data_IF_937304751826
#
_entry.id   IF_937304751826
#
_cell.length_a   1.000
_cell.length_b   1.000
_cell.length_c   1.000
_cell.angle_alpha   90.00
_cell.angle_beta   90.00
_cell.angle_gamma   90.00
#
_symmetry.space_group_name_H-M   'P 1'
#
loop_
_entity.id
_entity.type
_entity.pdbx_description
1 polymer ?
#
# COMPACT_ATOMS: atom_id res chain seq x y z
N UNK A 1 -5.54 13.24 -14.70
CA UNK A 1 -5.57 12.25 -14.09
C UNK A 1 -6.56 11.40 -13.75
N UNK A 2 -6.94 9.95 -13.05
CA UNK A 2 -8.11 9.56 -12.58
C UNK A 2 -7.61 9.82 -10.76
N UNK A 3 -8.43 10.45 -10.16
CA UNK A 3 -8.51 10.05 -8.87
C UNK A 3 -7.59 9.01 -8.27
N UNK A 4 -8.03 7.97 -8.38
CA UNK A 4 -7.32 6.38 -8.21
C UNK A 4 -5.60 6.36 -8.60
N UNK A 5 -5.70 7.00 -10.08
CA UNK A 5 -3.95 6.39 -10.46
C UNK A 5 -3.37 7.85 -9.36
N UNK A 6 -3.85 8.93 -8.57
CA UNK A 6 -3.05 9.21 -8.60
C UNK A 6 -2.47 8.96 -6.63
N UNK A 7 -3.79 8.03 -6.41
CA UNK A 7 -3.42 6.97 -5.25
C UNK A 7 -2.44 6.39 -5.09
N UNK A 8 -2.80 5.06 -6.48
CA UNK A 8 -2.01 4.55 -7.07
C UNK A 8 -0.52 5.08 -7.05
N UNK A 9 -0.29 5.86 -8.01
CA UNK A 9 1.04 6.81 -7.76
C UNK A 9 1.61 7.23 -6.43
N UNK A 10 1.08 7.76 -5.56
CA UNK A 10 1.38 7.80 -3.90
C UNK A 10 2.16 6.44 -3.80
N UNK A 11 1.30 5.04 -3.99
CA UNK A 11 1.74 4.18 -3.51
C UNK A 11 2.89 3.61 -3.94
N UNK A 12 3.27 3.87 -5.50
CA UNK A 12 4.01 3.39 -5.85
C UNK A 12 5.34 4.16 -5.81
N UNK A 13 5.26 5.21 -5.66
CA UNK A 13 6.64 6.10 -5.10
C UNK A 13 6.94 5.61 -3.76
N UNK A 14 6.77 4.93 -2.99
CA UNK A 14 6.85 4.47 -2.03
C UNK A 14 7.16 2.70 -1.97
N UNK A 15 6.43 1.93 -2.62
CA UNK A 15 6.73 0.89 -3.14
C UNK A 15 8.63 0.94 -3.72
N UNK A 16 8.69 1.85 -4.50
CA UNK A 16 9.64 2.08 -5.40
C UNK A 16 11.31 2.27 -4.13
N UNK A 17 10.97 3.54 -3.55
CA UNK A 17 11.59 4.30 -2.41
C UNK A 17 12.41 2.99 -1.17
N UNK A 18 11.23 1.84 -0.76
CA UNK A 18 11.59 1.21 -0.16
C UNK A 18 12.09 0.09 -0.56
N UNK A 19 11.67 -0.58 -2.11
CA UNK A 19 12.53 -1.63 -2.36
C UNK A 19 14.00 -1.03 -2.87
N UNK A 20 14.28 -0.07 -3.47
CA UNK A 20 14.92 0.55 -4.43
C UNK A 20 15.02 0.16 -5.73
N UNK A 21 13.56 0.36 -6.15
CA UNK A 21 13.45 -0.59 -7.29
C UNK A 21 12.80 0.27 -8.69
N UNK A 22 12.23 -0.16 -10.21
CA UNK A 22 11.98 0.29 -10.83
C UNK A 22 10.43 0.24 -11.69
N UNK A 23 9.69 0.40 -12.26
CA UNK A 23 8.45 0.11 -12.88
C UNK A 23 8.97 -1.51 -13.39
N UNK A 24 8.05 -2.30 -13.32
CA UNK A 24 7.43 -3.71 -13.48
C UNK A 24 8.86 -4.72 -12.96
N UNK A 25 9.74 -4.26 -11.87
CA UNK A 25 10.21 -4.89 -10.56
C UNK A 25 9.32 -5.23 -9.72
N UNK A 26 9.83 -6.50 -8.92
CA UNK A 26 9.15 -6.92 -8.09
C UNK A 26 8.14 -8.00 -8.52
N UNK A 27 8.04 -8.63 -9.83
CA UNK A 27 7.14 -9.15 -10.41
C UNK A 27 6.01 -8.25 -10.62
N UNK A 28 6.04 -6.60 -11.49
CA UNK A 28 5.34 -5.97 -11.86
C UNK A 28 5.00 -5.03 -10.76
N UNK A 29 4.50 -5.69 -9.22
CA UNK A 29 4.20 -4.66 -8.13
C UNK A 29 4.05 -3.29 -8.38
N UNK A 30 5.60 -2.66 -8.78
CA UNK A 30 6.23 -1.18 -8.48
C UNK A 30 5.54 -0.35 -10.18
N UNK A 31 4.37 -0.31 -10.29
CA UNK A 31 3.58 -0.25 -11.20
C UNK A 31 2.09 0.54 -10.38
N UNK A 32 1.73 1.81 -11.12
CA UNK A 32 0.56 2.16 -10.55
C UNK A 32 -0.92 1.76 -11.07
N UNK A 33 -0.50 1.07 -12.57
CA UNK A 33 -1.54 0.34 -13.16
C UNK A 33 -1.54 -1.21 -11.99
N UNK A 34 -1.22 -1.50 -11.42
CA UNK A 34 -1.13 -2.91 -10.87
C UNK A 34 -1.77 -2.56 -9.77
N UNK A 35 -1.12 -1.22 -9.21
CA UNK A 35 -1.63 -0.74 -7.43
C UNK A 35 -2.98 -0.54 -7.73
N UNK A 36 -3.29 -0.11 -9.02
CA UNK A 36 -4.76 0.42 -8.86
C UNK A 36 -6.01 -0.45 -9.16
N UNK A 37 -4.95 -2.06 -9.64
CA UNK A 37 -6.04 -3.30 -9.42
C UNK A 37 -5.91 -4.04 -8.08
N UNK A 38 -4.59 -3.87 -7.52
CA UNK A 38 -4.43 -4.52 -6.05
C UNK A 38 -3.75 -3.40 -5.82
N UNK A 39 -4.60 -2.51 -5.11
CA UNK A 39 -3.63 -1.81 -3.97
C UNK A 39 -3.66 -2.26 -2.47
N UNK A 40 -4.22 -3.04 -2.18
CA UNK A 40 -3.61 -3.81 -0.87
C UNK A 40 -2.41 -4.75 -0.55
N UNK A 41 -2.64 -5.83 -2.12
CA UNK A 41 -0.96 -6.46 -1.90
C UNK A 41 0.23 -5.74 -2.22
N UNK A 42 -0.06 -4.55 -3.08
CA UNK A 42 1.04 -2.91 -3.18
C UNK A 42 1.74 -2.85 -1.85
N UNK A 43 0.69 -2.40 -0.69
CA UNK A 43 0.68 -2.07 0.27
C UNK A 43 1.22 -3.13 1.57
N UNK A 44 0.70 -4.28 1.69
CA UNK A 44 0.59 -5.41 2.63
C UNK A 44 2.74 -5.12 2.42
N UNK A 45 2.90 -5.51 1.00
CA UNK A 45 4.51 -5.93 0.32
C UNK A 45 5.21 -4.89 1.13
N UNK A 46 4.89 -3.80 1.12
CA UNK A 46 5.54 -2.47 2.04
C UNK A 46 5.80 -2.80 3.65
N UNK A 47 4.55 -2.71 3.82
CA UNK A 47 4.23 -3.07 5.82
C UNK A 47 5.14 -4.42 6.21
N UNK A 48 5.10 -5.64 5.13
CA UNK A 48 5.34 -7.18 5.40
C UNK A 48 7.07 -6.97 5.76
N UNK A 49 7.94 -5.76 4.42
CA UNK A 49 9.25 -5.67 4.52
C UNK A 49 9.79 -5.06 6.06
N UNK A 50 8.65 -4.29 6.78
CA UNK A 50 8.83 -3.85 8.25
C UNK A 50 8.78 -5.12 9.27
N UNK A 51 7.79 -5.94 9.24
CA UNK A 51 6.92 -6.67 10.27
C UNK A 51 8.18 -6.78 11.28
N UNK A 52 9.47 -7.98 10.62
CA UNK A 52 10.62 -8.61 11.58
C UNK A 52 11.66 -7.28 12.03
N UNK A 53 11.52 -6.05 11.89
CA UNK A 53 12.49 -5.35 11.84
C UNK A 53 11.79 -3.97 13.23
N UNK A 54 10.62 -3.86 13.11
CA UNK A 54 10.30 -3.26 14.27
C UNK A 54 10.09 -3.77 15.53
N UNK A 55 9.49 -2.66 16.87
CA UNK A 55 9.63 -3.19 17.76
C UNK A 55 7.41 -3.89 17.94
N UNK A 56 7.27 -4.13 19.35
CA UNK A 56 5.90 -4.51 19.62
C UNK A 56 5.20 -3.63 18.87
N UNK A 57 5.01 -2.29 19.12
CA UNK A 57 4.26 -1.13 19.31
C UNK A 57 4.20 -1.00 17.75
N UNK A 58 5.00 -1.12 17.08
CA UNK A 58 4.89 -1.05 15.66
C UNK A 58 3.95 -1.77 14.31
N UNK A 59 4.32 -3.29 15.15
CA UNK A 59 3.95 -4.52 14.74
C UNK A 59 2.22 -4.28 14.64
N UNK A 60 1.91 -3.84 15.80
CA UNK A 60 0.62 -3.60 16.17
C UNK A 60 -0.16 -2.74 15.21
N UNK A 61 0.56 -1.41 14.71
CA UNK A 61 0.08 -0.77 13.73
C UNK A 61 -0.13 -1.23 12.49
N UNK A 62 0.90 -2.21 12.06
CA UNK A 62 0.68 -2.89 10.94
C UNK A 62 -0.28 -3.97 11.09
N UNK A 63 -0.42 -4.65 11.78
CA UNK A 63 -1.39 -5.59 12.11
C UNK A 63 -2.95 -5.14 12.02
N UNK A 64 -2.95 -3.77 13.24
CA UNK A 64 -4.22 -2.69 12.68
C UNK A 64 -4.30 -2.63 11.54
N UNK A 65 -3.93 -2.04 10.17
CA UNK A 65 -4.04 -1.76 9.14
C UNK A 65 -4.20 -2.92 8.22
N UNK A 66 -3.32 -4.26 8.31
CA UNK A 66 -4.05 -5.36 7.65
C UNK A 66 -5.23 -6.08 8.24
N UNK A 67 -5.65 -6.01 9.39
CA UNK A 67 -7.31 -6.37 9.93
C UNK A 67 -8.03 -5.36 9.51
N UNK A 68 -7.97 -4.18 9.78
CA UNK A 68 -8.80 -2.88 8.90
C UNK A 68 -8.85 -2.91 7.80
N UNK A 69 -8.23 -3.41 6.70
CA UNK A 69 -8.30 -3.69 5.04
C UNK A 69 -8.43 -5.07 4.16
N UNK A 70 -7.79 -5.66 5.29
CA UNK A 70 -7.68 -7.00 5.04
C UNK A 70 -9.05 -7.94 3.84
N UNK A 71 -10.27 -7.07 3.95
CA UNK A 71 -11.69 -7.25 3.25
C UNK A 71 -11.95 -6.63 2.02
N UNK A 72 -10.05 -5.73 1.44
CA UNK A 72 -10.20 -5.51 -0.01
C UNK A 72 -9.38 -6.07 -0.45
N UNK A 73 -8.97 -7.20 -0.32
CA UNK A 73 -7.50 -7.96 -1.04
C UNK A 73 -8.09 -8.43 -1.81
N UNK A 74 -7.42 -8.68 -3.15
CA UNK A 74 -8.30 -9.30 -4.39
C UNK A 74 -9.21 -7.97 -5.03
N UNK A 75 -9.50 -6.81 -4.88
CA UNK A 75 -10.27 -5.51 -4.98
C UNK A 75 -9.87 -4.20 -5.80
N UNK A 76 -9.88 -3.91 -6.88
CA UNK A 76 -9.04 -2.90 -7.30
C UNK A 76 -9.60 -1.94 -6.53
N UNK A 77 -8.88 -0.77 -6.61
CA UNK A 77 -9.69 1.07 -6.40
C UNK A 77 -10.87 1.34 -6.55
N UNK A 78 -11.45 1.03 -7.68
CA UNK A 78 -12.61 1.35 -8.44
C UNK A 78 -13.71 0.77 -7.35
N UNK A 79 -13.69 -0.89 -7.25
CA UNK A 79 -14.19 -1.47 -6.58
C UNK A 79 -14.60 -1.32 -5.04
N UNK A 80 -13.29 -1.07 -4.38
CA UNK A 80 -12.85 -0.38 -2.74
C UNK A 80 -14.13 0.66 -2.69
N UNK A 81 -13.80 1.82 -4.05
CA UNK A 81 -14.25 3.11 -3.51
C UNK A 81 -13.83 4.25 -3.01
N UNK A 82 -14.13 4.83 -3.63
CA UNK A 82 -13.20 6.53 -3.37
C UNK A 82 -13.03 7.02 -2.07
N UNK A 83 -13.77 6.47 -1.12
CA UNK A 83 -13.62 7.09 0.18
C UNK A 83 -12.50 5.97 1.03
N UNK A 84 -13.02 5.01 0.59
CA UNK A 84 -12.06 3.87 1.34
C UNK A 84 -11.09 3.25 0.75
N UNK A 85 -10.65 3.78 -0.36
CA UNK A 85 -9.14 4.12 -0.77
C UNK A 85 -8.58 5.60 -0.32
N UNK A 86 -9.03 6.43 -0.03
CA UNK A 86 -8.07 7.58 0.19
C UNK A 86 -8.21 7.07 1.70
N UNK A 87 -9.29 7.00 2.53
CA UNK A 87 -8.72 6.36 4.02
C UNK A 87 -7.75 5.18 4.26
N UNK A 88 -7.63 3.99 3.21
CA UNK A 88 -6.64 3.56 3.49
C UNK A 88 -5.07 3.58 2.45
N UNK A 89 -4.85 4.56 1.68
CA UNK A 89 -4.07 5.63 1.56
C UNK A 89 -3.41 6.53 2.60
N UNK A 90 -4.32 7.47 2.84
CA UNK A 90 -3.68 7.96 4.19
C UNK A 90 -3.31 7.34 5.62
N UNK A 91 -4.03 6.33 5.85
CA UNK A 91 -3.19 5.19 7.06
C UNK A 91 -1.95 4.17 6.54
N UNK A 92 -2.05 4.11 5.12
CA UNK A 92 -0.13 3.81 5.04
C UNK A 92 0.70 4.74 5.00
N UNK A 93 -0.20 6.17 4.44
CA UNK A 93 1.39 7.12 4.37
C UNK A 93 1.70 7.66 6.11
N UNK A 94 0.45 7.66 6.59
CA UNK A 94 0.94 7.95 8.45
C UNK A 94 1.72 6.74 9.06
N UNK A 95 1.59 5.23 8.60
CA UNK A 95 2.46 4.50 8.58
C UNK A 95 3.91 4.30 8.28
N UNK A 96 3.90 4.59 7.32
CA UNK A 96 5.40 4.77 6.57
C UNK A 96 5.74 6.08 6.73
N UNK A 97 5.22 7.52 6.99
CA UNK A 97 6.01 8.57 7.87
C UNK A 97 6.66 8.30 9.37
N UNK A 98 6.69 7.43 9.78
CA UNK A 98 6.55 6.95 11.39
C UNK A 98 7.82 5.90 11.52
N UNK A 99 8.23 5.70 10.42
CA UNK A 99 9.12 4.38 10.03
C UNK A 99 10.74 5.25 9.96
#
# INVERSE_FOLDING_TARGET
>A
MSKFHDYAYQIEVTVKAMFNCNRYDIGGIADASFIEREPFIAIALVLGNFYNKVDASFKEKIDDFLGKYYLQMGKGMSEIGGERVKDMVKDFNEIVSTI
#
